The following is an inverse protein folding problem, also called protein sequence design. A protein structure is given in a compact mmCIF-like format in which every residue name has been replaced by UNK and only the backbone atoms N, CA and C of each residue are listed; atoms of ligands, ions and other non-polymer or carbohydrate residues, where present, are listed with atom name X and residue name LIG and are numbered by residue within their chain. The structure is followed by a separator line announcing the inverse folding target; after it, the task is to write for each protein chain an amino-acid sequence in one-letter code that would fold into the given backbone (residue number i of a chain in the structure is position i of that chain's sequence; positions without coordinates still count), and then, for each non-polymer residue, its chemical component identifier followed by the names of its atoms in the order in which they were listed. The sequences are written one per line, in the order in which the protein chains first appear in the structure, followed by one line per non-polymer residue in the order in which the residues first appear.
data_IF_357710960028
#
_entry.id   IF_357710960028
#
_cell.length_a   1.000
_cell.length_b   1.000
_cell.length_c   1.000
_cell.angle_alpha   90.00
_cell.angle_beta   90.00
_cell.angle_gamma   90.00
#
_symmetry.space_group_name_H-M   'P 1'
#
loop_
_entity.id
_entity.type
_entity.pdbx_description
1 polymer ?
#
# COMPACT_ATOMS: atom_id res chain seq x y z
N UNK A 1 21.06 -1.17 -18.46
CA UNK A 1 19.94 -1.50 -18.05
C UNK A 1 19.08 -0.44 -19.26
N UNK A 2 18.21 -1.83 -19.60
CA UNK A 2 17.08 -0.47 -20.49
C UNK A 2 15.68 -1.66 -20.36
N UNK A 3 14.82 -1.10 -19.55
CA UNK A 3 13.24 -2.03 -19.92
C UNK A 3 12.84 -1.14 -20.78
N UNK A 4 11.85 -1.88 -21.05
CA UNK A 4 10.92 -1.57 -22.29
C UNK A 4 9.06 -1.57 -21.59
N UNK A 5 8.82 -0.35 -22.02
CA UNK A 5 7.65 0.13 -21.02
C UNK A 5 6.74 0.18 -22.07
N UNK A 6 5.54 -0.79 -21.88
CA UNK A 6 4.47 -0.98 -22.84
C UNK A 6 3.29 0.37 -22.36
N UNK A 7 2.58 1.09 -23.14
CA UNK A 7 1.24 1.36 -22.99
C UNK A 7 0.13 0.41 -22.07
N UNK A 8 0.05 1.08 -20.75
CA UNK A 8 -0.82 0.17 -19.71
C UNK A 8 -0.43 -0.20 -18.27
N UNK A 9 1.56 0.11 -18.60
CA UNK A 9 2.20 -0.54 -17.65
C UNK A 9 1.82 0.68 -15.95
N UNK A 10 1.95 -0.02 -15.34
CA UNK A 10 1.67 0.51 -14.05
C UNK A 10 3.07 0.48 -13.31
N UNK A 11 3.25 1.86 -12.51
CA UNK A 11 4.52 1.84 -11.39
C UNK A 11 4.07 2.60 -10.35
N UNK A 12 4.41 1.98 -9.27
CA UNK A 12 4.49 2.18 -7.93
C UNK A 12 5.43 2.76 -7.59
N UNK A 13 5.89 3.99 -7.54
CA UNK A 13 6.78 4.85 -7.43
C UNK A 13 7.22 5.13 -5.84
N UNK A 14 6.60 3.92 -5.09
CA UNK A 14 7.45 4.07 -3.63
C UNK A 14 6.38 4.49 -2.34
N UNK A 15 6.89 4.12 -0.87
CA UNK A 15 5.60 4.65 -0.27
C UNK A 15 6.38 5.67 1.24
N UNK A 16 5.71 6.91 1.72
CA UNK A 16 6.43 7.29 2.61
C UNK A 16 6.54 6.77 3.81
N UNK A 17 7.88 7.22 4.90
CA UNK A 17 8.35 6.52 5.81
C UNK A 17 6.68 6.36 6.55
N UNK A 18 6.35 5.54 7.91
CA UNK A 18 5.75 5.14 8.58
C UNK A 18 5.07 3.34 8.14
N UNK A 19 5.63 2.78 7.40
CA UNK A 19 4.45 1.80 7.52
C UNK A 19 5.17 0.61 8.54
N UNK A 20 4.43 -0.14 9.45
CA UNK A 20 4.65 -1.07 10.24
C UNK A 20 5.56 -1.57 10.53
N UNK A 21 6.18 -2.40 9.77
CA UNK A 21 7.73 -3.02 10.21
C UNK A 21 9.12 -1.99 10.25
N UNK A 22 8.29 -0.97 11.01
CA UNK A 22 9.51 0.54 10.86
C UNK A 22 8.70 1.13 12.30
N UNK A 23 7.98 0.46 12.86
CA UNK A 23 7.80 0.90 14.34
C UNK A 23 8.17 0.04 15.44
N UNK A 24 8.36 0.84 17.05
CA UNK A 24 8.66 -0.18 17.77
C UNK A 24 7.52 0.06 18.98
N UNK A 25 6.96 -0.83 19.22
CA UNK A 25 7.23 -2.50 18.43
C UNK A 25 6.52 -2.53 16.56
N UNK A 26 7.14 -3.55 16.05
CA UNK A 26 6.42 -3.72 14.33
C UNK A 26 5.21 -3.92 14.53
N UNK A 27 4.10 -3.25 14.07
CA UNK A 27 2.73 -3.68 13.69
C UNK A 27 2.63 -4.22 12.33
N UNK A 28 1.96 -5.36 12.41
CA UNK A 28 1.27 -6.02 11.02
C UNK A 28 0.08 -5.87 11.15
N UNK A 29 -0.84 -6.00 9.85
CA UNK A 29 -2.17 -5.91 8.96
C UNK A 29 -2.93 -7.44 10.31
N UNK A 30 -3.87 -7.39 10.51
CA UNK A 30 -4.74 -8.42 11.25
C UNK A 30 -5.99 -8.54 10.75
N UNK A 31 -6.60 -9.77 11.00
CA UNK A 31 -8.54 -10.08 10.39
C UNK A 31 -8.93 -8.64 11.00
N UNK A 32 -10.14 -8.23 10.28
CA UNK A 32 -10.79 -7.01 10.35
C UNK A 32 -10.43 -5.88 10.85
N UNK A 33 -8.67 -5.24 10.34
CA UNK A 33 -8.13 -4.23 9.97
C UNK A 33 -8.78 -3.71 9.34
N UNK A 34 -8.73 -2.32 9.15
CA UNK A 34 -9.30 -1.25 7.91
C UNK A 34 -8.24 -0.73 7.58
N UNK A 35 -8.09 -0.40 6.50
CA UNK A 35 -6.90 0.62 6.12
C UNK A 35 -7.15 1.80 4.81
N UNK A 36 -7.09 3.20 5.51
CA UNK A 36 -7.33 3.83 4.12
C UNK A 36 -6.06 4.70 3.71
N UNK A 37 -6.09 4.53 2.24
CA UNK A 37 -5.12 5.38 1.71
C UNK A 37 -5.85 6.58 1.17
N UNK A 38 -4.84 7.59 0.63
CA UNK A 38 -5.30 8.44 -0.53
C UNK A 38 -4.54 9.50 -0.86
N UNK A 39 -4.33 10.06 -2.05
CA UNK A 39 -3.32 11.20 -2.39
C UNK A 39 -4.70 12.33 -3.10
N UNK A 40 -4.32 13.43 -2.53
CA UNK A 40 -5.00 14.70 -2.83
C UNK A 40 -5.39 14.77 -4.45
N UNK A 41 -6.11 14.94 -4.72
CA UNK A 41 -6.56 15.25 -6.31
C UNK A 41 -6.73 14.27 -6.80
N UNK A 42 -6.58 12.57 -6.60
CA UNK A 42 -6.55 11.48 -7.35
C UNK A 42 -7.77 10.52 -6.40
N UNK A 43 -8.19 10.90 -5.10
CA UNK A 43 -8.77 10.21 -4.34
C UNK A 43 -8.47 9.43 -2.79
N UNK A 44 -9.14 8.59 -2.50
CA UNK A 44 -9.16 7.89 -1.42
C UNK A 44 -9.36 6.93 -1.73
N UNK A 45 -8.68 5.35 -1.40
CA UNK A 45 -8.87 3.80 -1.20
C UNK A 45 -9.42 3.37 0.20
N UNK A 46 -10.27 2.46 0.43
CA UNK A 46 -10.54 1.88 1.88
C UNK A 46 -10.64 0.52 1.89
N UNK A 47 -9.85 -0.52 2.43
CA UNK A 47 -9.62 -1.65 2.51
C UNK A 47 -10.24 -2.37 3.75
N UNK A 48 -10.70 -3.60 4.07
CA UNK A 48 -11.11 -4.45 5.18
C UNK A 48 -10.52 -5.64 5.04
N UNK A 49 -9.30 -6.21 5.84
CA UNK A 49 -8.74 -7.26 5.27
C UNK A 49 -9.10 -8.42 6.64
N UNK A 50 -9.05 -9.26 5.68
CA UNK A 50 -9.62 -10.58 6.32
C UNK A 50 -8.24 -11.77 6.27
N UNK A 51 -8.23 -12.62 7.58
CA UNK A 51 -7.47 -14.08 7.14
C UNK A 51 -7.69 -14.90 5.71
N UNK A 52 -6.53 -15.36 5.44
CA UNK A 52 -6.54 -16.35 4.80
C UNK A 52 -7.48 -17.44 4.90
N UNK A 53 -7.97 -18.82 4.08
CA UNK A 53 -8.51 -19.35 4.25
C UNK A 53 -7.62 -20.88 4.69
#
# INVERSE_FOLDING_TARGET
QFMSLHPGDVISTGTPPGVGMGLKPPRYLKPGDVVELGIEGLGSQKQTFLADH
#
